data_IF_613428178185
#
_entry.id   IF_613428178185
#
_cell.length_a   1.000
_cell.length_b   1.000
_cell.length_c   1.000
_cell.angle_alpha   90.00
_cell.angle_beta   90.00
_cell.angle_gamma   90.00
#
_symmetry.space_group_name_H-M   'P 1'
#
loop_
_entity.id
_entity.type
_entity.pdbx_description
1 polymer ?
#
# COMPACT_ATOMS: atom_id res chain seq x y z
N UNK A 1 -8.89 -48.72 69.70
CA UNK A 1 -9.10 -47.07 69.26
C UNK A 1 -8.32 -46.67 68.63
N UNK A 2 -7.16 -46.42 68.92
CA UNK A 2 -6.05 -46.06 68.29
C UNK A 2 -5.72 -45.79 66.73
N UNK A 3 -6.08 -47.03 65.98
CA UNK A 3 -5.83 -47.27 64.69
C UNK A 3 -6.99 -46.99 63.32
N UNK A 4 -7.75 -46.78 64.58
CA UNK A 4 -9.34 -45.99 63.53
C UNK A 4 -9.08 -44.77 63.41
N UNK A 5 -8.56 -43.74 64.31
CA UNK A 5 -8.72 -42.30 64.29
C UNK A 5 -7.25 -41.91 63.39
N UNK A 6 -6.05 -42.78 62.81
CA UNK A 6 -5.49 -42.66 62.12
C UNK A 6 -6.17 -43.17 60.69
N UNK A 7 -6.75 -43.86 59.99
CA UNK A 7 -7.34 -43.96 58.97
C UNK A 7 -8.28 -42.76 58.69
N UNK A 8 -8.81 -42.49 59.92
CA UNK A 8 -9.93 -40.96 59.68
C UNK A 8 -8.47 -39.63 59.19
N UNK A 9 -7.62 -39.72 59.58
CA UNK A 9 -6.89 -38.48 59.15
C UNK A 9 -6.30 -38.50 57.71
N UNK A 10 -5.57 -39.57 57.48
CA UNK A 10 -5.32 -40.10 56.13
C UNK A 10 -6.64 -39.54 55.11
N UNK A 11 -8.04 -39.99 55.23
CA UNK A 11 -9.05 -39.66 54.20
C UNK A 11 -9.52 -38.48 54.27
N UNK A 12 -8.77 -37.69 55.28
CA UNK A 12 -9.62 -35.56 55.22
C UNK A 12 -8.16 -35.44 54.46
N UNK A 13 -6.71 -35.63 54.90
CA UNK A 13 -5.42 -35.08 53.90
C UNK A 13 -5.53 -35.43 52.35
N UNK A 14 -6.26 -36.87 52.18
CA UNK A 14 -6.35 -37.19 51.11
C UNK A 14 -7.75 -36.41 50.16
N UNK A 15 -9.15 -36.11 51.14
CA UNK A 15 -10.34 -35.52 50.53
C UNK A 15 -9.39 -33.81 49.98
N UNK A 16 -8.62 -33.20 51.14
CA UNK A 16 -8.18 -31.74 51.10
C UNK A 16 -7.44 -31.63 50.20
N UNK A 17 -6.41 -32.53 49.77
CA UNK A 17 -5.52 -32.67 48.55
C UNK A 17 -6.79 -32.58 46.77
N UNK A 18 -7.46 -33.46 47.35
CA UNK A 18 -8.13 -33.37 45.91
C UNK A 18 -8.71 -32.04 45.60
N UNK A 19 -9.68 -31.87 46.86
CA UNK A 19 -10.37 -30.32 46.74
C UNK A 19 -9.83 -29.30 46.17
N UNK A 20 -7.92 -29.05 46.99
CA UNK A 20 -6.95 -27.96 46.10
C UNK A 20 -6.77 -28.32 45.08
N UNK A 21 -6.51 -29.74 44.58
CA UNK A 21 -6.30 -29.87 43.14
C UNK A 21 -7.56 -29.17 42.16
N UNK A 22 -8.59 -29.35 42.46
CA UNK A 22 -9.76 -29.05 41.52
C UNK A 22 -9.78 -27.29 41.33
N UNK A 23 -9.94 -26.91 42.48
CA UNK A 23 -9.78 -25.70 42.92
C UNK A 23 -8.63 -25.24 41.96
N UNK A 24 -7.53 -25.72 42.12
CA UNK A 24 -6.00 -25.01 41.12
C UNK A 24 -6.13 -24.92 39.76
N UNK A 25 -6.80 -26.27 39.51
CA UNK A 25 -7.48 -26.69 37.97
C UNK A 25 -8.70 -25.86 37.18
N UNK A 26 -9.39 -25.52 38.15
CA UNK A 26 -10.90 -24.60 37.63
C UNK A 26 -9.74 -22.90 37.30
N UNK A 27 -9.21 -22.67 38.61
CA UNK A 27 -8.50 -21.40 38.21
C UNK A 27 -7.67 -21.32 36.95
N UNK A 28 -7.13 -22.52 36.93
CA UNK A 28 -5.88 -22.95 35.59
C UNK A 28 -6.70 -22.48 34.33
N UNK A 29 -8.35 -23.11 34.29
CA UNK A 29 -9.01 -23.40 33.16
C UNK A 29 -9.64 -22.29 32.83
N UNK A 30 -10.22 -21.41 34.16
CA UNK A 30 -10.56 -20.28 33.99
C UNK A 30 -9.54 -19.22 33.20
N UNK A 31 -8.58 -19.01 33.64
CA UNK A 31 -7.60 -18.50 33.18
C UNK A 31 -7.25 -18.27 31.61
N UNK A 32 -6.95 -19.97 31.51
CA UNK A 32 -6.81 -20.13 29.75
C UNK A 32 -8.26 -19.59 28.88
N UNK A 33 -8.94 -20.22 29.06
CA UNK A 33 -10.54 -19.53 28.55
C UNK A 33 -10.44 -17.68 28.69
N UNK A 34 -10.07 -16.93 29.75
CA UNK A 34 -9.76 -15.88 29.32
C UNK A 34 -8.89 -15.01 28.20
N UNK A 35 -7.55 -16.08 28.72
CA UNK A 35 -6.87 -15.55 27.07
C UNK A 35 -6.97 -16.21 26.07
N UNK A 36 -7.78 -17.23 25.95
CA UNK A 36 -8.70 -17.36 24.48
C UNK A 36 -9.45 -16.59 24.21
N UNK A 37 -10.59 -15.98 24.97
CA UNK A 37 -11.33 -14.96 24.63
C UNK A 37 -10.82 -13.38 24.30
N UNK A 38 -9.88 -13.34 25.02
CA UNK A 38 -9.04 -11.98 25.17
C UNK A 38 -8.41 -12.01 23.64
N UNK A 39 -7.80 -12.88 22.48
CA UNK A 39 -6.99 -13.62 21.67
C UNK A 39 -8.19 -13.72 20.52
N UNK A 40 -9.33 -14.44 20.83
CA UNK A 40 -10.80 -13.91 19.46
C UNK A 40 -11.07 -12.92 19.16
N UNK A 41 -11.16 -11.71 20.60
CA UNK A 41 -11.48 -10.44 20.67
C UNK A 41 -10.68 -9.40 19.01
N UNK A 42 -9.20 -9.81 19.69
CA UNK A 42 -8.40 -9.08 18.87
C UNK A 42 -8.23 -9.42 17.86
N UNK A 43 -8.49 -10.49 17.44
CA UNK A 43 -8.57 -10.97 15.51
C UNK A 43 -9.81 -10.73 14.70
N UNK A 44 -10.94 -10.94 16.08
CA UNK A 44 -12.54 -10.15 15.29
C UNK A 44 -12.18 -9.04 15.23
N UNK A 45 -11.74 -7.74 16.03
CA UNK A 45 -11.98 -6.37 15.88
C UNK A 45 -11.16 -6.55 14.70
N UNK A 46 -9.56 -7.25 14.72
CA UNK A 46 -8.75 -7.05 13.24
C UNK A 46 -9.39 -7.05 12.28
N UNK A 47 -9.77 -8.17 11.82
CA UNK A 47 -11.19 -8.60 10.71
C UNK A 47 -12.38 -7.28 10.25
N UNK A 48 -12.61 -6.74 11.03
CA UNK A 48 -13.84 -5.67 11.26
C UNK A 48 -13.02 -4.61 10.79
N UNK A 49 -11.84 -4.34 11.69
CA UNK A 49 -10.99 -3.14 10.93
C UNK A 49 -10.57 -3.36 9.04
N UNK A 50 -10.58 -4.37 8.62
CA UNK A 50 -9.83 -4.43 7.34
C UNK A 50 -10.95 -4.31 6.39
N UNK A 51 -12.42 -5.32 7.15
CA UNK A 51 -13.33 -5.23 6.21
C UNK A 51 -13.95 -3.36 6.09
N UNK A 52 -13.64 -3.00 7.62
CA UNK A 52 -14.10 -1.52 7.10
C UNK A 52 -13.61 -0.90 6.30
N UNK A 53 -11.76 -1.16 6.12
CA UNK A 53 -11.21 -0.13 5.59
C UNK A 53 -11.15 -0.38 3.72
N UNK A 54 -11.49 -1.68 4.12
CA UNK A 54 -11.62 -1.95 2.69
C UNK A 54 -12.83 -1.63 2.33
N UNK A 55 -14.72 -1.41 2.80
CA UNK A 55 -15.50 -0.97 2.14
C UNK A 55 -15.25 0.72 2.26
N UNK A 56 -14.72 1.35 2.98
CA UNK A 56 -14.32 2.83 2.94
C UNK A 56 -13.38 2.88 1.87
N UNK A 57 -12.43 2.81 1.25
CA UNK A 57 -11.62 2.69 -0.42
C UNK A 57 -12.77 2.29 -1.25
N UNK A 58 -13.47 0.99 -1.57
CA UNK A 58 -14.58 1.04 -2.56
C UNK A 58 -15.17 1.66 -2.78
N UNK A 59 -15.91 2.74 -1.31
CA UNK A 59 -16.92 3.97 -1.84
C UNK A 59 -16.21 5.68 -2.26
N UNK A 60 -14.74 5.20 -1.66
CA UNK A 60 -13.91 6.35 -2.31
C UNK A 60 -14.48 6.63 -3.42
N UNK A 61 -13.44 4.97 -4.31
CA UNK A 61 -13.29 5.14 -5.27
C UNK A 61 -14.78 4.73 -6.64
N UNK A 62 -15.80 4.43 -5.87
CA UNK A 62 -16.81 4.76 -6.43
C UNK A 62 -17.33 6.26 -6.79
N UNK A 63 -17.15 6.88 -5.94
CA UNK A 63 -17.03 8.49 -5.48
C UNK A 63 -16.40 8.88 -7.24
N UNK A 64 -15.23 8.53 -6.46
CA UNK A 64 -14.06 9.50 -7.48
C UNK A 64 -14.23 8.54 -9.24
N UNK A 65 -14.69 7.63 -9.37
CA UNK A 65 -15.00 7.46 -10.76
C UNK A 65 -16.48 7.99 -11.21
N UNK A 66 -17.30 7.89 -10.24
CA UNK A 66 -18.42 8.59 -10.58
C UNK A 66 -18.34 10.36 -11.19
N UNK A 67 -17.29 11.04 -10.71
CA UNK A 67 -17.15 12.43 -10.95
C UNK A 67 -17.25 12.75 -12.40
N UNK A 68 -15.75 11.95 -12.91
CA UNK A 68 -15.26 12.06 -14.36
C UNK A 68 -16.39 11.56 -15.65
N UNK A 69 -17.40 10.07 -14.73
CA UNK A 69 -18.76 9.53 -15.61
C UNK A 69 -19.61 10.61 -15.79
N UNK A 70 -20.10 11.21 -14.64
CA UNK A 70 -20.80 12.46 -15.17
C UNK A 70 -20.48 13.65 -16.03
N UNK A 71 -18.83 13.99 -16.00
CA UNK A 71 -18.86 14.89 -16.33
C UNK A 71 -18.81 14.53 -18.00
N UNK A 72 -18.48 13.12 -18.08
CA UNK A 72 -18.33 12.34 -19.86
C UNK A 72 -19.76 12.42 -20.37
N UNK A 73 -20.77 12.36 -19.80
CA UNK A 73 -22.21 12.29 -20.03
C UNK A 73 -22.83 13.75 -20.20
N UNK A 74 -22.00 14.87 -19.40
CA UNK A 74 -22.43 15.70 -19.79
C UNK A 74 -22.35 16.53 -20.65
N UNK A 75 -20.55 15.88 -21.60
CA UNK A 75 -19.92 16.67 -22.56
C UNK A 75 -20.44 15.84 -23.79
N UNK A 76 -20.81 14.47 -23.83
CA UNK A 76 -21.68 13.85 -24.63
C UNK A 76 -23.44 13.91 -25.19
N UNK A 77 -24.11 14.88 -23.99
CA UNK A 77 -25.11 15.46 -24.36
C UNK A 77 -24.62 16.70 -25.10
N UNK A 78 -24.00 17.59 -24.89
CA UNK A 78 -23.95 18.82 -25.07
C UNK A 78 -23.49 18.49 -26.82
N UNK A 79 -22.58 17.39 -27.50
CA UNK A 79 -22.12 17.02 -28.86
C UNK A 79 -23.35 16.80 -28.95
N UNK A 80 -24.72 16.04 -28.59
CA UNK A 80 -25.56 15.49 -28.88
C UNK A 80 -26.71 16.49 -29.83
N UNK A 81 -26.13 17.58 -28.86
CA UNK A 81 -27.08 19.10 -29.01
C UNK A 81 -26.76 19.63 -30.12
N UNK A 82 -25.31 20.01 -30.51
CA UNK A 82 -24.67 20.63 -31.31
C UNK A 82 -24.31 19.96 -32.57
N UNK A 83 -24.20 18.51 -32.80
CA UNK A 83 -24.18 18.19 -33.96
C UNK A 83 -25.31 18.03 -34.63
N UNK A 84 -26.77 18.82 -34.31
CA UNK A 84 -27.80 18.90 -35.03
C UNK A 84 -27.91 20.36 -35.21
N UNK A 85 -26.04 20.58 -35.19
CA UNK A 85 -25.78 22.34 -35.90
C UNK A 85 -25.00 22.03 -36.53
N UNK A 86 -24.24 20.79 -36.93
CA UNK A 86 -23.91 20.66 -38.22
C UNK A 86 -21.95 20.76 -38.02
N UNK A 87 -21.77 20.67 -36.78
CA UNK A 87 -20.30 21.27 -36.09
C UNK A 87 -20.13 20.65 -34.70
N UNK A 88 -19.41 19.44 -34.86
CA UNK A 88 -18.58 19.19 -33.30
C UNK A 88 -17.09 20.16 -33.03
N UNK A 89 -17.53 20.95 -31.83
CA UNK A 89 -15.95 20.86 -31.44
C UNK A 89 -15.12 20.23 -31.25
N UNK A 90 -13.42 20.40 -31.53
CA UNK A 90 -12.39 19.62 -30.99
C UNK A 90 -12.60 19.64 -30.19
N UNK A 91 -12.76 20.50 -29.06
CA UNK A 91 -12.47 20.62 -27.52
C UNK A 91 -13.13 20.21 -26.75
N UNK A 92 -14.33 19.60 -27.14
CA UNK A 92 -15.61 18.71 -26.50
C UNK A 92 -14.85 17.06 -26.30
N UNK A 93 -14.47 17.16 -27.62
CA UNK A 93 -13.74 15.98 -28.08
C UNK A 93 -12.10 15.45 -26.93
N UNK A 94 -11.38 16.34 -27.11
CA UNK A 94 -10.53 16.33 -25.86
C UNK A 94 -11.03 16.17 -24.52
N UNK A 95 -11.78 16.80 -24.17
CA UNK A 95 -12.61 16.89 -22.39
C UNK A 95 -12.84 15.33 -22.52
N UNK A 96 -13.86 14.84 -23.61
CA UNK A 96 -13.88 13.47 -23.50
C UNK A 96 -13.12 12.62 -22.98
N UNK A 97 -11.70 12.53 -24.29
CA UNK A 97 -10.91 12.02 -24.33
C UNK A 97 -10.05 12.27 -22.40
N UNK A 98 -9.97 13.16 -22.39
CA UNK A 98 -9.14 12.96 -21.03
C UNK A 98 -9.96 12.70 -19.63
N UNK A 99 -11.26 12.97 -19.95
CA UNK A 99 -12.22 12.03 -18.56
C UNK A 99 -11.93 10.55 -18.74
N UNK A 100 -11.92 9.89 -19.84
CA UNK A 100 -11.73 8.32 -20.13
C UNK A 100 -10.29 8.18 -19.77
N UNK A 101 -9.32 9.19 -20.03
CA UNK A 101 -7.87 8.57 -19.15
C UNK A 101 -7.73 8.91 -17.81
N UNK A 102 -8.68 9.88 -17.10
CA UNK A 102 -9.00 9.55 -15.70
C UNK A 102 -9.65 8.30 -15.47
N UNK A 103 -10.94 7.60 -15.58
CA UNK A 103 -11.69 6.93 -15.78
C UNK A 103 -10.78 5.50 -15.61
N UNK A 104 -10.06 5.54 -16.61
CA UNK A 104 -8.98 4.29 -16.91
C UNK A 104 -7.63 4.28 -15.65
N UNK A 105 -7.51 5.16 -15.19
CA UNK A 105 -6.35 5.58 -14.20
C UNK A 105 -6.71 5.19 -12.82
N UNK A 106 -8.15 5.56 -12.48
CA UNK A 106 -8.95 5.13 -11.22
C UNK A 106 -8.97 3.61 -11.23
N UNK A 107 -9.56 2.90 -12.57
CA UNK A 107 -9.26 1.54 -12.35
C UNK A 107 -8.32 0.73 -12.08
N UNK A 108 -7.08 1.17 -13.03
CA UNK A 108 -5.86 0.63 -12.83
C UNK A 108 -5.56 0.25 -11.29
N UNK A 109 -5.46 2.08 -11.01
CA UNK A 109 -5.62 1.57 -9.09
C UNK A 109 -5.74 0.80 -8.41
N UNK A 110 -7.51 1.13 -8.53
CA UNK A 110 -8.52 -0.52 -7.91
C UNK A 110 -7.84 -1.79 -8.02
N UNK A 111 -7.28 -2.00 -9.30
CA UNK A 111 -6.82 -3.52 -9.95
C UNK A 111 -5.77 -3.48 -9.22
N UNK A 112 -4.29 -2.66 -9.06
CA UNK A 112 -3.44 -2.96 -8.17
C UNK A 112 -3.65 -2.94 -7.10
N UNK A 113 -4.50 -2.30 -6.36
CA UNK A 113 -5.18 -2.30 -4.73
C UNK A 113 -5.32 -3.64 -5.03
N UNK A 114 -6.70 -4.53 -5.68
CA UNK A 114 -6.86 -5.67 -5.49
C UNK A 114 -5.82 -6.77 -5.63
N UNK A 115 -4.98 -6.43 -6.31
CA UNK A 115 -3.75 -7.46 -6.48
C UNK A 115 -2.92 -7.79 -5.48
N UNK A 116 -2.18 -5.75 -4.72
CA UNK A 116 -1.78 -6.06 -3.71
C UNK A 116 -2.69 -6.52 -2.32
N UNK A 117 -3.83 -6.76 -2.29
CA UNK A 117 -4.58 -7.33 -1.46
C UNK A 117 -5.08 -8.87 -1.38
N UNK A 118 -4.44 -9.55 -2.69
CA UNK A 118 -4.78 -11.04 -2.43
C UNK A 118 -3.31 -11.76 -1.44
N UNK A 119 -4.06 -12.72 -0.65
CA UNK A 119 -3.65 -13.40 0.30
C UNK A 119 -2.42 -14.67 -0.45
N UNK A 120 -2.61 -15.22 -1.53
CA UNK A 120 -2.46 -15.84 -2.39
C UNK A 120 -1.02 -15.54 -2.49
N UNK A 121 0.42 -16.34 -1.94
CA UNK A 121 1.75 -16.68 -1.56
C UNK A 121 1.89 -16.09 -3.48
N UNK A 122 2.57 -14.52 -2.81
CA UNK A 122 3.02 -13.88 -4.16
C UNK A 122 4.27 -14.64 -4.69
N UNK A 123 4.34 -15.04 -6.05
CA UNK A 123 5.71 -15.51 -6.65
C UNK A 123 6.72 -14.11 -6.29
N UNK A 124 7.54 -14.23 -5.93
CA UNK A 124 8.89 -13.81 -5.76
C UNK A 124 10.19 -13.84 -6.94
N UNK A 125 10.53 -12.96 -8.33
CA UNK A 125 11.58 -13.67 -8.77
C UNK A 125 13.00 -14.18 -7.87
N UNK A 126 13.92 -15.02 -8.96
CA UNK A 126 15.07 -15.11 -7.83
C UNK A 126 15.88 -13.91 -7.88
N UNK A 127 16.78 -14.18 -6.90
CA UNK A 127 17.44 -13.24 -6.19
C UNK A 127 18.68 -12.63 -7.08
N UNK A 128 18.24 -11.32 -7.35
CA UNK A 128 19.25 -10.56 -8.02
C UNK A 128 19.96 -9.50 -7.75
N UNK A 129 21.03 -9.05 -8.54
CA UNK A 129 21.62 -7.26 -8.00
C UNK A 129 20.92 -6.44 -8.03
N UNK A 130 20.45 -5.66 -7.02
CA UNK A 130 19.42 -4.04 -6.86
C UNK A 130 19.33 -3.66 -8.25
N UNK A 131 20.65 -2.94 -9.15
CA UNK A 131 20.70 -2.22 -10.06
C UNK A 131 20.06 -2.81 -11.28
N UNK A 132 20.45 -4.54 -11.62
CA UNK A 132 19.50 -5.07 -12.23
C UNK A 132 18.32 -5.68 -12.31
N UNK A 133 17.67 -5.44 -10.73
CA UNK A 133 16.20 -5.36 -10.48
C UNK A 133 15.47 -3.67 -10.87
N UNK A 134 15.91 -2.83 -10.38
CA UNK A 134 15.58 -1.74 -10.19
C UNK A 134 16.10 -0.50 -11.74
N UNK A 135 17.11 -1.20 -12.71
CA UNK A 135 17.97 -0.02 -13.39
C UNK A 135 16.87 0.71 -15.16
N UNK A 136 16.61 -0.96 -15.31
CA UNK A 136 15.43 -0.12 -16.42
C UNK A 136 14.24 0.86 -15.69
N UNK A 137 13.62 0.13 -14.62
CA UNK A 137 12.44 1.04 -14.63
C UNK A 137 12.57 2.38 -13.88
N UNK A 138 14.30 2.89 -13.46
CA UNK A 138 14.50 3.99 -13.21
C UNK A 138 14.79 4.69 -14.52
N UNK A 139 15.12 3.58 -15.73
CA UNK A 139 15.47 4.38 -16.96
C UNK A 139 14.20 4.48 -17.48
N UNK A 140 13.58 4.28 -17.58
CA UNK A 140 12.23 4.14 -18.47
C UNK A 140 11.36 5.72 -17.80
N UNK A 141 11.31 5.90 -16.13
CA UNK A 141 11.07 6.85 -15.50
C UNK A 141 11.95 8.35 -15.69
N UNK A 142 13.09 7.95 -15.95
CA UNK A 142 13.84 9.33 -16.16
C UNK A 142 13.57 9.56 -17.46
N UNK A 143 13.14 8.83 -18.87
CA UNK A 143 13.03 8.93 -20.08
C UNK A 143 11.34 10.01 -20.28
N UNK A 144 10.11 9.19 -19.29
CA UNK A 144 8.92 9.82 -19.00
C UNK A 144 8.76 11.12 -18.49
N UNK A 145 9.97 11.24 -17.44
CA UNK A 145 9.85 12.33 -17.01
C UNK A 145 10.81 13.80 -17.52
N UNK A 146 12.31 13.48 -18.84
CA UNK A 146 12.33 14.14 -19.24
C UNK A 146 11.19 14.80 -20.49
N UNK A 147 10.64 13.79 -21.09
CA UNK A 147 9.40 14.27 -21.95
C UNK A 147 8.36 15.07 -21.67
N UNK A 148 8.40 15.38 -19.96
CA UNK A 148 7.16 16.00 -19.29
C UNK A 148 8.02 17.10 -18.96
N UNK A 149 9.40 17.69 -19.28
CA UNK A 149 10.22 18.76 -19.14
C UNK A 149 10.69 18.88 -17.59
N UNK A 150 11.10 17.88 -16.91
CA UNK A 150 11.73 17.64 -15.55
C UNK A 150 13.25 17.36 -16.14
N UNK A 151 14.24 17.88 -15.01
CA UNK A 151 15.30 17.97 -14.66
C UNK A 151 15.58 17.05 -13.42
N UNK A 152 16.24 15.90 -13.55
CA UNK A 152 17.00 14.76 -12.69
C UNK A 152 18.38 15.39 -12.34
N UNK A 153 18.39 14.89 -11.18
CA UNK A 153 19.16 15.13 -10.47
C UNK A 153 19.79 13.31 -9.90
N UNK A 154 20.92 13.11 -10.37
CA UNK A 154 20.91 11.10 -10.40
C UNK A 154 22.53 11.10 -9.55
N UNK A 155 22.95 11.91 -8.86
CA UNK A 155 24.61 11.95 -8.59
C UNK A 155 24.87 11.23 -7.39
N UNK A 156 23.71 11.01 -6.56
CA UNK A 156 23.67 10.11 -5.46
C UNK A 156 23.18 8.55 -5.89
N UNK A 157 22.81 8.44 -7.49
CA UNK A 157 22.76 7.17 -7.54
C UNK A 157 23.68 6.37 -7.99
N UNK A 158 24.22 5.56 -6.49
CA UNK A 158 25.53 4.89 -6.44
C UNK A 158 25.15 3.42 -6.09
N UNK A 159 24.84 2.68 -7.29
CA UNK A 159 24.86 1.14 -7.01
C UNK A 159 25.85 0.27 -6.34
N UNK A 160 25.41 -0.38 -5.26
CA UNK A 160 26.87 -1.33 -5.11
C UNK A 160 25.91 -2.80 -4.53
N UNK A 161 26.89 -3.77 -4.67
CA UNK A 161 26.77 -5.23 -4.93
C UNK A 161 25.45 -5.82 -3.67
N UNK A 162 24.02 -5.44 -4.00
CA UNK A 162 23.55 -5.53 -3.37
C UNK A 162 22.26 -6.65 -3.68
N UNK A 163 22.25 -7.86 -3.48
CA UNK A 163 21.07 -8.26 -3.87
C UNK A 163 19.52 -8.41 -3.03
N UNK A 164 18.61 -8.26 -4.49
CA UNK A 164 17.26 -8.17 -3.42
C UNK A 164 16.27 -9.56 -4.10
N UNK A 165 15.67 -9.36 -3.43
CA UNK A 165 14.55 -10.47 -3.82
C UNK A 165 12.67 -9.90 -4.48
N UNK A 166 12.34 -10.01 -5.40
CA UNK A 166 11.32 -8.70 -5.96
C UNK A 166 10.73 -9.72 -6.93
N UNK A 167 8.94 -8.93 -7.47
CA UNK A 167 8.21 -9.20 -8.14
C UNK A 167 8.35 -8.21 -9.16
N UNK A 168 8.59 -8.86 -10.59
CA UNK A 168 9.14 -7.92 -11.65
C UNK A 168 7.89 -6.70 -11.94
N UNK A 169 6.07 -7.27 -12.01
CA UNK A 169 5.46 -6.98 -12.03
C UNK A 169 5.12 -5.65 -11.11
N UNK A 170 5.06 -5.90 -10.01
CA UNK A 170 5.18 -4.76 -8.90
C UNK A 170 6.08 -4.00 -8.88
N UNK A 171 7.24 -4.23 -9.28
CA UNK A 171 8.80 -3.07 -9.33
C UNK A 171 7.32 -1.78 -10.60
N UNK A 172 7.41 -2.68 -11.64
CA UNK A 172 6.90 -1.99 -12.94
C UNK A 172 5.44 -0.92 -11.94
N UNK A 173 4.55 -1.57 -11.49
CA UNK A 173 3.43 -0.85 -11.03
C UNK A 173 3.65 0.12 -9.85
N UNK A 174 4.65 0.10 -9.10
CA UNK A 174 5.14 0.82 -8.31
C UNK A 174 5.93 1.98 -8.91
N UNK A 175 6.56 1.86 -9.99
CA UNK A 175 7.50 2.71 -10.54
C UNK A 175 6.25 3.85 -11.41
N UNK A 176 5.88 3.16 -12.20
CA UNK A 176 4.33 3.52 -12.97
C UNK A 176 4.00 4.49 -11.68
N UNK A 177 3.51 4.16 -10.51
CA UNK A 177 2.57 5.04 -9.86
C UNK A 177 3.30 6.12 -9.35
N UNK A 178 4.69 6.26 -9.12
CA UNK A 178 5.88 7.05 -8.60
C UNK A 178 5.60 8.21 -10.15
N UNK A 179 5.88 7.67 -11.03
CA UNK A 179 6.28 8.80 -12.48
C UNK A 179 4.95 9.18 -12.33
N UNK A 180 3.86 8.77 -12.30
CA UNK A 180 2.89 9.34 -12.58
C UNK A 180 2.50 10.38 -11.13
N UNK A 181 2.68 10.09 -10.29
CA UNK A 181 2.46 10.97 -9.22
C UNK A 181 3.26 12.48 -9.24
N UNK A 182 4.66 11.78 -9.82
CA UNK A 182 5.18 13.04 -10.47
C UNK A 182 5.14 14.55 -11.35
N UNK A 183 4.73 13.91 -11.97
CA UNK A 183 4.17 14.07 -13.44
C UNK A 183 2.72 15.25 -13.27
N UNK A 184 1.75 14.63 -12.31
CA UNK A 184 0.67 15.09 -11.73
C UNK A 184 0.85 16.36 -10.79
N UNK A 185 1.70 15.99 -9.90
CA UNK A 185 1.80 16.93 -8.62
C UNK A 185 3.52 17.88 -8.49
N UNK A 186 4.02 16.86 -9.15
CA UNK A 186 5.68 18.28 -8.58
C UNK A 186 5.91 19.20 -9.47
N UNK A 187 6.67 20.08 -9.06
CA UNK A 187 7.09 21.37 -9.67
C UNK A 187 8.17 20.90 -10.68
N UNK A 188 8.37 21.35 -12.17
CA UNK A 188 9.26 20.90 -12.99
C UNK A 188 10.12 21.89 -13.12
N UNK A 189 10.11 22.91 -12.36
CA UNK A 189 11.19 24.27 -11.97
C UNK A 189 12.30 23.54 -11.34
N UNK A 190 12.09 22.61 -10.23
CA UNK A 190 13.04 21.96 -9.82
C UNK A 190 13.45 20.16 -9.49
N UNK A 191 14.82 20.11 -10.00
CA UNK A 191 15.04 18.54 -10.19
C UNK A 191 13.91 17.73 -9.09
N UNK A 192 14.23 16.41 -10.08
CA UNK A 192 13.67 15.16 -9.42
C UNK A 192 14.98 14.44 -8.66
N UNK A 193 15.27 14.11 -7.36
CA UNK A 193 16.52 14.01 -6.81
C UNK A 193 16.20 12.35 -6.78
N UNK A 194 17.38 11.23 -7.03
CA UNK A 194 17.20 9.75 -7.30
C UNK A 194 18.80 9.33 -6.23
N UNK A 195 18.54 8.77 -5.20
CA UNK A 195 19.47 8.29 -5.00
C UNK A 195 19.17 7.04 -4.02
N UNK A 196 20.18 6.24 -3.95
CA UNK A 196 20.59 4.66 -3.34
C UNK A 196 20.86 5.28 -1.69
N UNK A 197 20.38 4.43 -1.43
CA UNK A 197 20.71 4.32 0.68
C UNK A 197 20.90 2.75 0.75
N UNK A 198 22.08 3.35 1.48
CA UNK A 198 22.32 1.52 1.95
C UNK A 198 22.58 1.60 3.25
N UNK A 199 21.84 0.36 4.15
CA UNK A 199 21.95 0.42 5.73
C UNK A 199 22.24 -1.23 5.77
N UNK A 200 22.91 -1.93 6.70
CA UNK A 200 23.45 -2.99 7.18
C UNK A 200 22.79 -3.75 6.38
N UNK A 201 21.26 -4.41 6.50
CA UNK A 201 20.39 -5.16 5.82
C UNK A 201 19.95 -5.12 4.68
N UNK A 202 19.21 -3.80 4.86
CA UNK A 202 18.30 -3.20 3.55
C UNK A 202 19.67 -2.14 2.86
N UNK A 203 18.67 -1.99 1.60
CA UNK A 203 19.08 -0.91 0.68
C UNK A 203 17.82 -0.22 0.40
N UNK A 204 17.70 0.70 -0.13
CA UNK A 204 16.52 1.98 -0.49
C UNK A 204 17.07 2.65 -1.77
N UNK A 205 16.00 2.70 -2.46
CA UNK A 205 15.84 3.68 -3.29
C UNK A 205 15.00 5.01 -2.92
N UNK A 206 15.45 6.07 -2.83
CA UNK A 206 14.73 7.52 -2.42
C UNK A 206 14.66 8.23 -3.77
N UNK A 207 13.44 8.75 -4.00
CA UNK A 207 12.58 9.98 -4.51
C UNK A 207 12.37 10.55 -4.10
N UNK A 208 13.02 11.94 -4.44
CA UNK A 208 12.31 13.21 -4.17
C UNK A 208 12.25 14.12 -5.03
N UNK A 209 10.90 15.02 -4.77
CA UNK A 209 10.94 16.09 -5.31
C UNK A 209 9.94 17.26 -4.55
N UNK A 210 10.15 18.29 -5.60
CA UNK A 210 9.45 19.84 -5.32
C UNK A 210 7.59 19.43 -5.46
N UNK A 211 7.12 20.04 -4.89
CA UNK A 211 5.26 20.11 -4.90
C UNK A 211 5.09 21.29 -5.76
N UNK A 212 4.47 20.88 -6.62
CA UNK A 212 4.05 22.23 -7.24
C UNK A 212 2.81 23.05 -6.53
N UNK A 213 2.33 24.22 -7.46
CA UNK A 213 1.54 25.15 -6.02
C UNK A 213 -0.06 24.64 -5.47
N UNK A 214 0.07 24.97 -4.24
CA UNK A 214 -1.25 24.09 -3.64
C UNK A 214 -2.43 24.14 -4.75
N UNK A 215 -2.88 24.52 -5.40
CA UNK A 215 -4.41 24.53 -6.23
C UNK A 215 -4.54 23.05 -6.08
N UNK A 216 -3.55 21.83 -6.98
CA UNK A 216 -3.51 20.80 -7.49
C UNK A 216 -3.70 19.55 -6.17
N UNK A 217 -3.60 19.92 -5.03
CA UNK A 217 -3.36 19.11 -4.25
C UNK A 217 -4.83 18.56 -3.79
N UNK A 218 -5.67 18.83 -4.23
CA UNK A 218 -7.07 18.44 -3.11
C UNK A 218 -7.78 17.25 -3.88
N UNK A 219 -7.57 17.09 -4.34
CA UNK A 219 -7.84 15.67 -4.99
C UNK A 219 -7.66 14.16 -5.07
N UNK A 220 -6.39 13.77 -4.15
CA UNK A 220 -5.78 12.74 -4.50
C UNK A 220 -6.56 11.82 -3.56
N UNK A 221 -6.86 10.48 -4.16
CA UNK A 221 -7.17 9.97 -2.94
C UNK A 221 -6.11 9.27 -2.24
N UNK A 222 -4.95 9.38 -2.14
CA UNK A 222 -3.67 8.92 -1.61
C UNK A 222 -3.35 7.07 -2.11
N UNK A 223 -4.82 6.62 -3.31
CA UNK A 223 -4.34 5.41 -3.01
C UNK A 223 -3.49 4.79 -4.12
N UNK A 224 -2.81 5.49 -4.93
CA UNK A 224 -1.34 5.36 -5.86
C UNK A 224 -0.28 4.99 -4.49
N UNK A 225 -0.12 5.75 -2.86
CA UNK A 225 0.63 5.55 -2.27
C UNK A 225 0.49 4.55 -1.54
N UNK A 226 -0.84 4.38 -0.99
CA UNK A 226 -1.31 2.94 -0.44
C UNK A 226 -0.94 1.42 -0.93
N UNK A 227 -1.24 1.72 -3.03
CA UNK A 227 -0.70 0.37 -3.36
C UNK A 227 0.87 0.39 -3.21
N UNK A 228 1.49 1.26 -3.41
CA UNK A 228 2.85 1.48 -3.53
C UNK A 228 3.62 0.36 -1.90
N UNK A 229 2.91 1.08 -1.10
CA UNK A 229 3.22 0.40 0.52
C UNK A 229 2.73 -1.22 1.13
N UNK A 230 1.31 -1.06 -0.11
CA UNK A 230 0.71 -2.66 0.04
C UNK A 230 1.75 -3.42 -0.82
N UNK A 231 2.28 -3.53 -2.41
CA UNK A 231 3.24 -4.11 -3.05
C UNK A 231 4.50 -4.21 -2.57
N UNK A 232 4.88 -3.26 -1.94
CA UNK A 232 6.44 -3.30 -1.10
C UNK A 232 6.41 -4.15 0.55
N UNK A 233 5.05 -4.12 1.07
CA UNK A 233 4.66 -5.40 2.06
C UNK A 233 4.86 -6.66 1.27
N UNK A 234 4.14 -6.88 0.49
CA UNK A 234 4.07 -8.61 -0.20
C UNK A 234 5.41 -9.28 -0.59
N UNK A 235 6.14 -7.93 -0.99
CA UNK A 235 7.84 -8.12 -1.35
C UNK A 235 8.99 -8.66 -0.50
N UNK A 236 8.30 -8.37 1.08
CA UNK A 236 9.32 -8.29 1.89
C UNK A 236 10.21 -7.16 2.38
N UNK A 237 9.66 -6.03 1.53
CA UNK A 237 10.10 -4.39 1.53
C UNK A 237 9.42 -3.82 2.13
N UNK A 238 9.47 -2.53 2.21
CA UNK A 238 8.77 -1.34 2.92
C UNK A 238 8.79 0.21 2.04
N UNK A 239 7.51 0.67 1.93
CA UNK A 239 7.81 2.21 1.08
C UNK A 239 7.57 2.87 2.79
N UNK A 240 8.36 4.11 2.28
CA UNK A 240 8.47 5.46 3.36
C UNK A 240 8.06 6.65 2.64
N UNK A 241 7.15 7.57 3.08
CA UNK A 241 6.84 8.78 2.52
C UNK A 241 7.05 9.09 3.66
N UNK A 242 7.19 10.78 3.03
CA UNK A 242 7.39 11.80 3.87
C UNK A 242 7.26 13.09 2.96
N UNK A 243 6.41 13.78 3.58
CA UNK A 243 6.06 15.10 2.79
C UNK A 243 6.06 16.25 3.50
N UNK A 244 6.57 17.24 3.00
CA UNK A 244 5.85 18.76 3.70
C UNK A 244 5.25 19.39 2.92
N UNK A 245 5.00 20.74 3.24
CA UNK A 245 4.33 21.59 2.15
C UNK A 245 5.33 22.38 0.25
N UNK A 246 6.59 21.71 0.76
CA UNK A 246 7.47 22.31 -0.80
C UNK A 246 7.95 20.59 -1.13
N UNK A 247 8.28 19.64 -0.89
CA UNK A 247 8.74 18.74 -0.77
C UNK A 247 7.97 17.22 -0.37
N UNK A 248 8.19 16.39 -1.59
CA UNK A 248 7.47 15.20 -1.35
C UNK A 248 8.69 13.90 -1.24
N UNK A 249 9.24 12.78 -0.56
CA UNK A 249 9.90 12.06 -0.78
C UNK A 249 8.64 10.74 -0.49
N UNK A 250 9.56 9.72 -0.96
CA UNK A 250 9.08 8.14 -1.36
C UNK A 250 10.34 7.94 -1.23
N UNK A 251 10.96 6.49 -0.12
CA UNK A 251 12.03 5.55 -0.26
C UNK A 251 11.21 4.14 0.12
N UNK A 252 11.50 3.35 -1.30
CA UNK A 252 11.40 1.89 -1.55
C UNK A 252 12.74 1.03 -0.84
N UNK A 253 12.64 1.02 0.43
CA UNK A 253 13.65 -0.26 0.79
C UNK A 253 13.10 -1.97 0.73
N UNK A 254 14.12 -2.41 0.70
CA UNK A 254 14.37 -3.67 0.21
C UNK A 254 15.00 -4.00 0.99
N UNK A 255 14.97 -5.69 1.96
CA UNK A 255 15.76 -6.78 2.76
C UNK A 255 17.09 -7.36 1.57
N UNK A 256 17.87 -7.20 2.32
CA UNK A 256 18.67 -8.41 1.36
C UNK A 256 18.01 -9.87 1.19
N UNK A 257 18.60 -10.09 0.44
CA UNK A 257 18.32 -11.69 -0.40
C UNK A 257 19.28 -12.59 0.30
#
# INVERSE_FOLDING_TARGET
RSVSRGLGDVYKRQLFTLITAIVILFFIFRHILTQIHGTLNVVEQSETELINEKNMLIRSMAHDIRTPLAGLQSYAEIIKMENKKGAIPTEHIDVIFNKICEIKGLTDQLFDYSLACNEEALELDAPCNMESAIGDYLSEMAFILRENSFSLDIEKLIWKDFKITVNSNFLGRIFNNITNNICKYADNKAPVCISCIYRNKDAGIEITNHIADKSSLFNTTGMGIRNITLMMKQMNGRAIVSHNNTVFRITLWFSRA
#
